data_IF_109298613645
#
_entry.id   IF_109298613645
#
_cell.length_a   1.000
_cell.length_b   1.000
_cell.length_c   1.000
_cell.angle_alpha   90.00
_cell.angle_beta   90.00
_cell.angle_gamma   90.00
#
_symmetry.space_group_name_H-M   'P 1'
#
loop_
_entity.id
_entity.type
_entity.pdbx_description
1 polymer ?
#
# COMPACT_ATOMS: atom_id res chain seq x y z
N UNK A 1 -15.51 -6.63 41.51
CA UNK A 1 -15.09 -5.85 41.60
C UNK A 1 -16.28 -6.19 40.22
N UNK A 2 -17.70 -5.19 40.11
CA UNK A 2 -18.63 -5.03 39.68
C UNK A 2 -18.56 -4.05 38.29
N UNK A 3 -18.58 -4.31 37.01
CA UNK A 3 -19.00 -3.33 35.84
C UNK A 3 -19.85 -2.43 36.14
N UNK A 4 -19.15 -0.82 36.29
CA UNK A 4 -20.24 0.26 35.96
C UNK A 4 -20.92 0.49 34.93
N UNK A 5 -22.53 0.69 35.57
CA UNK A 5 -23.53 0.85 34.77
C UNK A 5 -23.60 2.28 33.61
N UNK A 6 -22.33 2.88 33.34
CA UNK A 6 -22.24 3.61 32.25
C UNK A 6 -22.25 3.53 30.53
N UNK A 7 -22.34 2.61 30.05
CA UNK A 7 -22.12 2.20 28.74
C UNK A 7 -23.35 3.13 28.10
N UNK A 8 -24.87 2.95 28.90
CA UNK A 8 -26.07 3.59 27.95
C UNK A 8 -25.89 4.82 27.51
N UNK A 9 -25.18 6.19 27.79
CA UNK A 9 -25.07 7.01 27.51
C UNK A 9 -24.00 7.11 26.65
N UNK A 10 -23.38 6.29 26.11
CA UNK A 10 -21.98 7.02 25.51
C UNK A 10 -22.08 6.82 23.96
N UNK A 11 -21.57 7.96 23.20
CA UNK A 11 -21.65 8.44 21.86
C UNK A 11 -21.32 6.71 21.44
N UNK A 12 -20.52 6.29 22.03
CA UNK A 12 -19.83 4.93 21.64
C UNK A 12 -21.00 4.05 21.54
N UNK A 13 -21.71 3.84 22.38
CA UNK A 13 -22.97 2.63 22.53
C UNK A 13 -22.80 2.05 21.74
N UNK A 14 -23.21 2.03 20.34
CA UNK A 14 -23.66 1.79 19.28
C UNK A 14 -22.52 1.42 17.87
N UNK A 15 -21.37 1.57 18.63
CA UNK A 15 -19.96 1.35 17.70
C UNK A 15 -19.58 -0.67 17.86
N UNK A 16 -19.75 -0.81 16.99
CA UNK A 16 -19.41 -2.42 16.67
C UNK A 16 -18.19 -2.59 16.53
N UNK A 17 -16.95 -3.69 16.76
CA UNK A 17 -16.21 -3.85 16.71
C UNK A 17 -15.98 -3.90 15.38
N UNK A 18 -14.95 -3.60 14.73
CA UNK A 18 -14.58 -3.76 13.38
C UNK A 18 -14.16 -5.44 12.91
N UNK A 19 -13.88 -6.23 11.76
CA UNK A 19 -13.12 -7.43 11.23
C UNK A 19 -12.05 -6.93 12.05
N UNK A 20 -10.94 -8.13 12.37
CA UNK A 20 -9.62 -7.79 12.02
C UNK A 20 -9.05 -8.08 10.38
N UNK A 21 -8.13 -7.08 10.39
CA UNK A 21 -7.29 -7.74 9.19
C UNK A 21 -6.56 -8.72 9.20
N UNK A 22 -6.88 -9.78 7.68
CA UNK A 22 -6.98 -10.98 7.79
C UNK A 22 -4.71 -10.97 7.79
N UNK A 23 -4.53 -9.84 7.61
CA UNK A 23 -2.75 -9.74 7.05
C UNK A 23 -2.30 -10.04 8.53
N UNK A 24 -2.74 -8.75 9.25
CA UNK A 24 -2.08 -8.43 10.50
C UNK A 24 -2.54 -9.03 11.67
N UNK A 25 -3.79 -9.83 11.39
CA UNK A 25 -4.19 -10.90 12.68
C UNK A 25 -3.05 -12.44 12.72
N UNK A 26 -2.47 -12.72 11.49
CA UNK A 26 -1.34 -13.46 11.38
C UNK A 26 -0.07 -13.43 12.12
N UNK A 27 0.33 -11.72 12.14
CA UNK A 27 1.22 -11.08 13.04
C UNK A 27 1.08 -11.00 14.30
N UNK A 28 -0.40 -11.04 14.53
CA UNK A 28 -0.28 -11.12 16.31
C UNK A 28 -0.75 -12.11 16.89
N UNK A 29 -0.93 -13.55 15.96
CA UNK A 29 -0.60 -14.48 16.48
C UNK A 29 0.57 -15.33 16.50
N UNK A 30 1.36 -14.80 15.94
CA UNK A 30 3.06 -15.43 15.35
C UNK A 30 3.25 -14.63 16.52
N UNK A 31 3.32 -13.34 17.35
CA UNK A 31 3.96 -12.60 18.25
C UNK A 31 3.28 -13.50 19.83
N UNK A 32 2.20 -13.96 19.90
CA UNK A 32 1.57 -14.70 20.79
C UNK A 32 2.14 -16.14 20.97
N UNK A 33 2.43 -16.88 19.48
CA UNK A 33 3.05 -17.93 19.36
C UNK A 33 4.24 -18.16 20.19
N UNK A 34 4.44 -18.91 21.36
CA UNK A 34 6.07 -19.12 22.62
C UNK A 34 6.87 -20.30 21.73
N UNK A 35 6.44 -20.66 20.62
CA UNK A 35 7.32 -21.29 19.98
C UNK A 35 8.56 -21.42 19.93
N UNK A 36 9.64 -21.84 20.14
CA UNK A 36 10.98 -20.86 19.26
C UNK A 36 11.67 -21.24 18.20
N UNK A 37 10.47 -21.99 17.16
CA UNK A 37 10.43 -22.57 15.74
C UNK A 37 9.76 -21.62 14.95
N UNK A 38 9.00 -20.76 15.58
CA UNK A 38 7.92 -19.87 14.57
C UNK A 38 8.19 -19.17 13.18
N UNK A 39 7.25 -18.85 12.10
CA UNK A 39 7.94 -18.42 11.37
C UNK A 39 6.60 -17.79 10.60
N UNK A 40 7.08 -16.16 10.60
CA UNK A 40 5.54 -15.42 9.78
C UNK A 40 6.49 -15.04 8.05
N UNK A 41 4.97 -16.18 7.71
CA UNK A 41 5.27 -15.93 6.20
C UNK A 41 3.82 -15.18 6.13
N UNK A 42 3.49 -14.37 6.91
CA UNK A 42 2.25 -13.48 6.39
C UNK A 42 2.32 -11.92 5.25
N UNK A 43 2.92 -11.37 6.50
CA UNK A 43 3.48 -9.86 5.84
C UNK A 43 4.82 -9.94 4.96
N UNK A 44 4.47 -9.27 3.92
CA UNK A 44 5.23 -9.34 2.68
C UNK A 44 6.41 -8.11 3.42
N UNK A 45 7.29 -8.14 4.27
CA UNK A 45 8.03 -7.28 5.26
C UNK A 45 9.62 -8.07 4.83
N UNK A 46 10.20 -7.65 3.80
CA UNK A 46 11.83 -8.46 4.45
C UNK A 46 12.46 -7.79 5.22
N UNK A 47 12.91 -9.67 5.63
CA UNK A 47 14.15 -10.07 6.95
C UNK A 47 15.71 -10.42 6.07
N UNK A 48 16.07 -10.15 7.55
CA UNK A 48 17.57 -10.74 7.09
C UNK A 48 17.34 -12.26 7.37
N UNK A 49 18.17 -13.42 7.26
CA UNK A 49 18.40 -15.15 7.03
C UNK A 49 18.35 -15.30 8.76
N UNK A 50 18.26 -14.21 9.67
CA UNK A 50 18.01 -14.65 11.20
C UNK A 50 16.64 -13.58 11.40
N UNK A 51 15.48 -13.91 10.38
CA UNK A 51 14.32 -13.54 10.48
C UNK A 51 14.09 -12.06 10.78
N UNK A 52 14.68 -11.23 11.08
CA UNK A 52 14.91 -9.85 11.53
C UNK A 52 15.03 -8.83 10.64
N UNK A 53 13.78 -7.32 11.26
CA UNK A 53 13.60 -6.51 9.71
C UNK A 53 14.84 -5.69 9.20
N UNK A 54 15.30 -5.85 8.00
CA UNK A 54 16.57 -5.18 7.36
C UNK A 54 16.35 -4.19 7.15
N UNK A 55 17.41 -3.02 7.64
CA UNK A 55 17.19 -1.60 7.46
C UNK A 55 18.56 -1.68 6.36
N UNK A 56 18.52 -1.29 4.70
CA UNK A 56 19.31 -0.87 4.13
C UNK A 56 20.48 -0.23 4.06
N UNK A 57 21.91 -0.53 4.41
CA UNK A 57 22.71 0.21 4.56
C UNK A 57 22.86 1.81 3.68
N UNK A 58 21.94 2.04 2.31
CA UNK A 58 21.96 3.29 1.45
C UNK A 58 20.61 4.22 2.49
N UNK A 59 20.14 3.37 2.94
CA UNK A 59 18.84 4.11 4.00
C UNK A 59 19.77 4.74 5.50
N UNK A 60 20.80 3.95 5.93
CA UNK A 60 21.04 3.91 7.06
C UNK A 60 22.35 5.09 6.82
N UNK A 61 23.26 5.39 5.63
CA UNK A 61 23.47 6.06 5.19
C UNK A 61 22.85 7.70 4.99
N UNK A 62 21.87 7.93 4.39
CA UNK A 62 20.78 8.64 4.35
C UNK A 62 20.72 9.43 5.28
N UNK A 63 20.34 8.58 6.23
CA UNK A 63 19.60 9.04 7.62
C UNK A 63 20.73 9.87 8.65
N UNK A 64 22.23 9.15 8.51
CA UNK A 64 23.10 10.06 8.68
C UNK A 64 23.63 11.09 8.34
N UNK A 65 23.00 11.28 6.80
CA UNK A 65 23.38 12.93 5.91
C UNK A 65 22.32 13.66 6.73
N UNK A 66 21.12 13.40 6.88
CA UNK A 66 19.81 13.97 7.11
C UNK A 66 20.01 14.66 8.65
N UNK A 67 20.56 14.11 9.21
CA UNK A 67 21.09 14.27 10.82
C UNK A 67 21.66 15.48 11.11
N UNK A 68 22.78 15.10 10.23
CA UNK A 68 24.14 15.94 10.72
C UNK A 68 23.89 17.43 9.35
N UNK A 69 22.74 17.38 8.71
CA UNK A 69 22.86 18.65 7.86
C UNK A 69 22.54 19.69 8.86
N UNK A 70 23.53 20.83 9.33
CA UNK A 70 22.74 22.10 9.69
C UNK A 70 21.49 23.30 8.99
N UNK A 71 21.93 22.62 8.09
CA UNK A 71 20.48 23.48 7.10
C UNK A 71 19.39 23.41 7.16
N UNK A 72 18.41 22.15 7.31
CA UNK A 72 17.51 21.34 7.58
C UNK A 72 16.53 22.03 8.73
N UNK A 73 15.74 22.46 7.96
CA UNK A 73 14.52 22.64 9.47
C UNK A 73 13.17 21.85 9.00
N UNK A 74 12.86 21.91 9.91
CA UNK A 74 10.83 20.64 9.37
C UNK A 74 9.85 21.65 9.09
N UNK A 75 9.92 22.40 8.23
CA UNK A 75 8.82 23.08 8.06
C UNK A 75 7.94 22.77 7.15
N UNK A 76 6.70 22.95 6.83
CA UNK A 76 5.75 22.35 5.84
C UNK A 76 5.74 22.39 4.67
N UNK A 77 5.82 21.12 4.07
CA UNK A 77 6.31 21.08 2.30
C UNK A 77 4.82 21.90 1.75
N UNK A 78 5.40 22.21 0.74
CA UNK A 78 4.95 22.44 -0.42
C UNK A 78 3.21 21.03 -0.44
N UNK A 79 2.12 21.92 -0.99
CA UNK A 79 0.73 20.49 -1.22
C UNK A 79 1.50 19.11 -1.76
N UNK A 80 2.16 19.52 -2.72
CA UNK A 80 2.57 19.01 -4.07
C UNK A 80 3.59 17.73 -3.33
N UNK A 81 4.02 17.98 -2.06
CA UNK A 81 5.32 17.73 -2.03
C UNK A 81 6.69 17.98 -2.27
N UNK A 82 8.02 17.12 -1.62
CA UNK A 82 9.38 17.97 -2.16
C UNK A 82 9.58 18.01 -3.39
N UNK A 83 10.06 18.70 -4.11
CA UNK A 83 10.03 18.75 -5.52
C UNK A 83 11.38 18.11 -5.86
N UNK A 84 12.23 17.75 -5.78
CA UNK A 84 13.40 16.56 -5.93
C UNK A 84 12.96 15.86 -5.54
N UNK A 85 12.01 15.18 -4.41
CA UNK A 85 11.65 13.50 -4.32
C UNK A 85 10.68 13.59 -5.77
N UNK A 86 9.39 14.36 -5.78
CA UNK A 86 9.03 13.78 -6.94
C UNK A 86 9.82 13.93 -8.56
N UNK A 87 10.97 14.89 -8.70
CA UNK A 87 11.28 14.28 -10.04
C UNK A 87 12.31 13.35 -9.78
N UNK A 88 12.78 12.97 -8.59
CA UNK A 88 13.44 12.05 -8.31
C UNK A 88 13.07 10.25 -8.81
N UNK A 89 11.34 10.38 -8.09
CA UNK A 89 10.51 9.70 -8.26
C UNK A 89 10.18 8.94 -9.38
N UNK A 90 9.90 10.15 -10.19
CA UNK A 90 9.39 10.21 -11.88
C UNK A 90 10.26 9.43 -12.52
N UNK A 91 11.65 10.12 -12.42
CA UNK A 91 13.31 9.54 -13.36
C UNK A 91 13.32 8.09 -12.94
N UNK A 92 12.77 7.54 -11.30
CA UNK A 92 13.21 6.10 -11.12
C UNK A 92 12.01 5.14 -11.92
N UNK A 93 11.23 5.64 -11.89
CA UNK A 93 9.90 4.93 -12.70
C UNK A 93 9.89 4.64 -14.16
N UNK A 94 10.16 6.01 -14.76
CA UNK A 94 10.32 6.26 -16.16
C UNK A 94 11.58 6.28 -16.96
N UNK A 95 12.75 5.84 -16.15
CA UNK A 95 14.13 6.31 -16.32
C UNK A 95 14.50 7.90 -16.93
N UNK A 96 15.59 7.88 -16.58
CA UNK A 96 15.91 9.35 -16.72
C UNK A 96 15.93 9.91 -17.96
N UNK A 97 16.17 8.85 -19.07
CA UNK A 97 16.17 9.64 -20.31
C UNK A 97 14.49 9.31 -21.31
N UNK A 98 13.61 9.11 -20.38
CA UNK A 98 11.93 9.27 -21.01
C UNK A 98 11.59 10.61 -21.79
N UNK A 99 11.23 10.31 -22.93
CA UNK A 99 10.63 10.99 -23.99
C UNK A 99 9.09 12.06 -22.68
N UNK A 100 8.57 10.92 -22.30
CA UNK A 100 7.36 11.57 -21.49
C UNK A 100 7.82 12.74 -20.11
N UNK A 101 9.47 12.73 -19.67
CA UNK A 101 9.43 13.44 -18.64
C UNK A 101 9.99 14.59 -19.81
N UNK A 102 10.51 14.55 -20.25
CA UNK A 102 11.53 15.38 -21.36
C UNK A 102 10.24 16.26 -22.06
N UNK A 103 9.35 16.04 -22.35
CA UNK A 103 8.11 16.54 -23.71
C UNK A 103 7.10 17.06 -22.00
N UNK A 104 7.24 17.11 -21.05
CA UNK A 104 6.17 17.30 -19.79
C UNK A 104 5.31 16.76 -19.72
N UNK A 105 5.21 15.45 -20.07
CA UNK A 105 4.06 14.59 -20.24
C UNK A 105 3.50 14.20 -18.49
N UNK A 106 4.41 14.21 -17.83
CA UNK A 106 4.35 13.88 -16.54
C UNK A 106 4.09 14.19 -15.16
N UNK A 107 3.14 14.41 -14.64
CA UNK A 107 2.80 14.97 -13.21
C UNK A 107 3.20 14.01 -11.89
N UNK A 108 3.71 14.53 -11.08
CA UNK A 108 3.60 13.77 -9.59
C UNK A 108 3.72 14.50 -8.55
N UNK A 109 2.76 13.95 -7.75
CA UNK A 109 2.51 14.53 -6.23
C UNK A 109 2.93 13.48 -5.51
N UNK A 110 3.86 13.95 -4.35
CA UNK A 110 4.04 13.11 -3.00
C UNK A 110 2.58 12.41 -2.51
N UNK A 111 2.61 11.26 -1.84
CA UNK A 111 1.73 10.56 -1.01
C UNK A 111 1.69 10.03 -0.31
N UNK A 112 1.41 9.28 0.65
CA UNK A 112 1.26 8.53 1.85
C UNK A 112 1.31 7.03 1.22
N UNK A 113 2.85 7.31 1.31
CA UNK A 113 2.98 5.52 0.57
C UNK A 113 1.94 5.18 -1.17
N UNK A 114 2.13 3.62 -0.86
CA UNK A 114 1.48 3.21 -2.30
C UNK A 114 -0.10 3.38 -1.88
N UNK A 115 -0.50 3.51 -0.77
CA UNK A 115 -2.03 3.03 -0.32
C UNK A 115 -2.31 4.83 -0.51
N UNK A 116 -1.86 5.94 0.12
CA UNK A 116 -2.42 7.15 -0.20
C UNK A 116 -2.45 7.30 -1.70
N UNK A 117 -1.51 6.88 -2.66
CA UNK A 117 -1.18 7.02 -4.18
C UNK A 117 -2.69 6.87 -4.94
N UNK A 118 -3.31 5.60 -4.45
CA UNK A 118 -4.49 4.81 -5.14
C UNK A 118 -5.30 5.70 -4.42
N UNK A 119 -5.91 6.76 -5.49
CA UNK A 119 -7.55 7.01 -5.78
C UNK A 119 -8.43 6.92 -7.08
N UNK A 120 -7.71 6.51 -7.68
CA UNK A 120 -8.18 6.61 -9.29
C UNK A 120 -7.99 4.61 -9.84
N UNK A 121 -8.92 3.73 -9.45
CA UNK A 121 -8.29 2.83 -10.29
C UNK A 121 -10.71 1.76 -10.69
N UNK A 122 -10.86 1.92 -11.34
CA UNK A 122 -12.35 1.24 -11.75
C UNK A 122 -12.13 -0.45 -11.99
N UNK A 123 -10.91 -1.21 -12.56
CA UNK A 123 -10.97 -2.65 -12.46
C UNK A 123 -9.77 -2.52 -12.01
N UNK A 124 -9.72 -3.81 -11.26
CA UNK A 124 -8.66 -4.70 -10.51
C UNK A 124 -8.29 -6.18 -11.05
N UNK A 125 -7.37 -6.52 -10.92
CA UNK A 125 -6.87 -8.16 -11.49
C UNK A 125 -8.22 -9.03 -10.42
N UNK A 126 -8.50 -10.52 -10.78
CA UNK A 126 -8.70 -11.12 -9.80
C UNK A 126 -7.69 -12.28 -9.73
N UNK A 127 -7.19 -12.53 -9.00
CA UNK A 127 -7.15 -12.27 -7.24
C UNK A 127 -6.18 -10.93 -7.19
N UNK A 128 -6.33 -9.80 -5.76
CA UNK A 128 -5.51 -9.06 -6.35
C UNK A 128 -5.14 -8.69 -4.75
N UNK A 129 -4.67 -7.46 -4.26
CA UNK A 129 -4.04 -7.21 -2.92
C UNK A 129 -5.43 -7.12 -2.26
N UNK A 130 -5.30 -7.51 -0.68
CA UNK A 130 -6.58 -7.71 -0.66
C UNK A 130 -7.71 -5.92 0.34
N UNK A 131 -6.38 -5.04 0.54
CA UNK A 131 -6.64 -3.50 0.54
C UNK A 131 -6.93 -2.90 -0.64
N UNK A 132 -7.39 -3.54 -2.11
CA UNK A 132 -7.66 -2.56 -3.14
C UNK A 132 -8.89 -2.50 -3.26
N UNK A 133 -10.12 -3.56 -2.78
CA UNK A 133 -11.47 -2.98 -2.62
C UNK A 133 -11.88 -2.54 -1.54
N UNK A 134 -11.54 -2.20 -0.26
CA UNK A 134 -11.58 -1.07 0.57
C UNK A 134 -11.08 0.02 0.58
N UNK A 135 -9.76 0.17 0.02
CA UNK A 135 -9.76 1.76 -0.91
C UNK A 135 -10.35 2.76 -1.56
N UNK A 136 -10.82 1.62 -2.50
CA UNK A 136 -11.49 2.17 -3.84
C UNK A 136 -12.88 2.62 -3.47
N UNK A 137 -13.90 1.30 -2.37
CA UNK A 137 -15.00 1.64 -2.27
C UNK A 137 -15.16 3.01 -0.85
N UNK A 138 -14.05 3.02 -0.28
CA UNK A 138 -13.80 4.11 1.02
C UNK A 138 -13.78 5.48 0.02
N UNK A 139 -13.19 5.64 -1.27
CA UNK A 139 -13.24 6.78 -2.22
C UNK A 139 -14.54 7.22 -2.63
N UNK A 140 -15.43 6.10 -2.75
CA UNK A 140 -16.75 6.13 -3.47
C UNK A 140 -16.71 5.91 -4.88
N UNK A 141 -15.51 4.79 -4.85
CA UNK A 141 -15.55 4.09 -6.50
C UNK A 141 -16.28 2.56 -6.41
N UNK A 142 -16.92 2.70 -7.90
CA UNK A 142 -17.36 1.46 -7.91
C UNK A 142 -16.31 0.37 -8.81
N UNK A 143 -15.85 -0.70 -8.01
CA UNK A 143 -14.97 -1.65 -8.02
C UNK A 143 -15.21 -3.35 -9.34
N UNK A 144 -14.82 -2.77 -10.69
CA UNK A 144 -15.12 -4.07 -11.28
C UNK A 144 -14.07 -4.74 -11.60
N UNK A 145 -13.79 -6.10 -11.34
CA UNK A 145 -12.73 -6.80 -11.60
C UNK A 145 -12.81 -7.33 -13.52
N UNK A 146 -11.38 -8.16 -13.55
CA UNK A 146 -11.30 -9.04 -14.51
C UNK A 146 -10.39 -10.14 -14.26
N UNK A 147 -10.62 -11.32 -15.42
CA UNK A 147 -9.80 -12.34 -15.17
C UNK A 147 -8.50 -12.51 -15.36
N UNK A 148 -7.42 -13.13 -14.76
CA UNK A 148 -6.08 -12.74 -14.20
C UNK A 148 -5.31 -14.16 -14.10
N UNK A 149 -5.57 -14.56 -12.72
CA UNK A 149 -4.51 -15.64 -12.45
C UNK A 149 -5.60 -17.16 -12.57
N UNK A 150 -5.10 -18.10 -13.11
CA UNK A 150 -5.61 -19.18 -14.02
C UNK A 150 -5.07 -20.53 -12.58
N UNK A 151 -6.24 -21.17 -11.31
CA UNK A 151 -5.58 -21.81 -10.71
C UNK A 151 -5.19 -22.83 -11.38
N UNK A 152 -5.85 -23.40 -12.77
CA UNK A 152 -5.56 -25.04 -13.25
C UNK A 152 -3.83 -24.88 -13.61
N UNK A 153 -3.14 -23.38 -14.09
CA UNK A 153 -1.64 -23.71 -15.16
C UNK A 153 -1.15 -22.69 -13.82
N UNK A 154 -1.69 -22.26 -12.64
CA UNK A 154 -1.27 -21.21 -11.64
C UNK A 154 -0.18 -20.17 -12.54
N UNK A 155 -0.65 -19.59 -13.92
CA UNK A 155 0.00 -18.67 -14.69
C UNK A 155 -1.01 -17.90 -14.67
N UNK A 156 -0.96 -17.11 -15.93
CA UNK A 156 -2.02 -15.90 -16.52
C UNK A 156 -2.92 -16.33 -17.22
N UNK A 157 -3.95 -16.21 -17.58
CA UNK A 157 -5.43 -16.17 -17.74
C UNK A 157 -5.03 -15.49 -19.05
N UNK A 158 -4.40 -15.61 -19.81
CA UNK A 158 -4.26 -14.34 -20.90
C UNK A 158 -5.66 -14.18 -21.47
N UNK A 159 -6.00 -15.33 -21.83
CA UNK A 159 -7.70 -15.07 -22.89
C UNK A 159 -8.67 -14.51 -21.56
N UNK A 160 -8.55 -14.95 -20.90
CA UNK A 160 -9.76 -14.58 -20.11
C UNK A 160 -9.58 -12.98 -19.94
N UNK A 161 -7.91 -12.55 -19.33
CA UNK A 161 -7.68 -11.15 -19.29
C UNK A 161 -8.40 -10.14 -20.80
N UNK A 162 -7.80 -10.80 -21.57
CA UNK A 162 -8.00 -10.26 -22.84
C UNK A 162 -9.69 -9.74 -23.27
N UNK A 163 -10.70 -10.93 -23.31
CA UNK A 163 -12.25 -11.02 -23.41
C UNK A 163 -12.58 -9.94 -22.28
N UNK A 164 -12.14 -9.86 -20.63
CA UNK A 164 -12.89 -9.09 -19.91
C UNK A 164 -12.24 -7.10 -20.07
N UNK A 165 -11.22 -7.16 -20.67
CA UNK A 165 -10.69 -5.94 -21.30
C UNK A 165 -10.96 -5.66 -22.55
N UNK A 166 -11.30 -6.24 -23.47
CA UNK A 166 -11.81 -5.91 -24.63
C UNK A 166 -13.79 -5.90 -24.31
N UNK A 167 -14.32 -6.07 -23.51
CA UNK A 167 -15.62 -5.85 -23.17
C UNK A 167 -16.10 -4.70 -21.87
N UNK A 168 -15.29 -4.17 -21.60
CA UNK A 168 -14.87 -3.36 -20.79
C UNK A 168 -15.43 -1.97 -21.27
N UNK A 169 -16.21 -1.30 -20.44
CA UNK A 169 -17.00 -0.32 -20.77
C UNK A 169 -15.78 0.79 -20.27
N UNK A 170 -15.85 2.04 -21.32
CA UNK A 170 -15.01 3.01 -20.67
C UNK A 170 -15.99 3.78 -19.79
N UNK A 171 -15.26 4.28 -19.01
CA UNK A 171 -16.05 4.83 -18.32
C UNK A 171 -15.80 6.53 -18.11
N UNK A 172 -17.28 7.19 -18.99
CA UNK A 172 -17.20 8.23 -19.41
C UNK A 172 -17.45 9.19 -17.83
#
# INVERSE_FOLDING_TARGET
MTASSDHANSVFASVVQAPEDPILGVTVAYNKDPSPDKLNLGVGAYRTEEGKPLVLNVVRKAEQLLVNDPSRVKEYLPITGLADFNKLSAKLIFCADSPEIQENRVTTVQCLSGTGSLRHTIYILQPTWGNHPEVFNSAGLSVKTYRYHSPNTRGLDLQGLLEDLGSAQLVQ
#
